data_IF_226761620838
#
_entry.id   IF_226761620838
#
_cell.length_a   1.000
_cell.length_b   1.000
_cell.length_c   1.000
_cell.angle_alpha   90.00
_cell.angle_beta   90.00
_cell.angle_gamma   90.00
#
_symmetry.space_group_name_H-M   'P 1'
#
loop_
_entity.id
_entity.type
_entity.pdbx_description
1 polymer ?
#
# COMPACT_ATOMS: atom_id res chain seq x y z
N UNK A 1 57.50 -21.55 -1.10
CA UNK A 1 56.41 -22.67 -0.16
C UNK A 1 54.87 -21.20 -0.09
N UNK A 2 54.07 -22.44 -1.01
CA UNK A 2 53.24 -23.59 -0.38
C UNK A 2 52.16 -22.65 1.14
N UNK A 3 51.19 -22.30 0.42
CA UNK A 3 49.79 -22.98 0.95
C UNK A 3 49.28 -22.16 1.56
N UNK A 4 47.83 -21.81 1.83
CA UNK A 4 46.33 -22.47 1.50
C UNK A 4 45.48 -21.12 1.64
N UNK A 5 44.59 -21.03 1.04
CA UNK A 5 42.95 -21.31 1.15
C UNK A 5 42.37 -21.46 2.35
N UNK A 6 41.37 -20.56 2.58
CA UNK A 6 40.31 -20.49 2.71
C UNK A 6 39.29 -19.15 3.08
N UNK A 7 38.42 -19.15 2.61
CA UNK A 7 37.53 -18.27 2.39
C UNK A 7 36.11 -18.83 3.16
N UNK A 8 35.63 -17.70 3.78
CA UNK A 8 34.15 -18.23 4.88
C UNK A 8 33.09 -17.52 4.63
N UNK A 9 32.42 -17.90 3.94
CA UNK A 9 31.07 -17.26 3.64
C UNK A 9 30.52 -18.22 4.88
N UNK A 10 29.45 -17.34 5.34
CA UNK A 10 28.36 -17.89 6.76
C UNK A 10 27.22 -17.44 6.26
N UNK A 11 26.48 -17.89 5.37
CA UNK A 11 24.55 -17.62 5.93
C UNK A 11 24.35 -18.47 6.64
N UNK A 12 23.88 -17.63 7.56
CA UNK A 12 22.81 -18.23 8.14
C UNK A 12 21.69 -18.39 8.34
N UNK A 13 20.74 -19.22 8.41
CA UNK A 13 19.34 -19.40 7.65
C UNK A 13 18.14 -18.98 8.58
N UNK A 14 16.98 -18.22 8.15
CA UNK A 14 15.53 -18.11 8.62
C UNK A 14 15.23 -19.42 9.30
N UNK A 15 14.58 -19.53 10.63
CA UNK A 15 14.57 -19.89 11.52
C UNK A 15 13.01 -20.33 11.46
N UNK A 16 12.28 -20.66 10.19
CA UNK A 16 10.92 -20.75 9.92
C UNK A 16 10.31 -21.84 9.19
N UNK A 17 10.88 -23.08 9.42
CA UNK A 17 10.09 -24.06 8.64
C UNK A 17 10.09 -25.48 9.28
N UNK A 18 8.63 -25.15 9.80
CA UNK A 18 8.39 -26.62 10.01
C UNK A 18 7.03 -26.57 10.22
N UNK A 19 6.44 -26.98 9.03
CA UNK A 19 4.82 -27.08 9.11
C UNK A 19 4.50 -28.33 8.26
N UNK A 20 4.70 -29.34 8.72
CA UNK A 20 3.22 -30.17 8.29
C UNK A 20 2.81 -31.04 6.58
N UNK A 21 3.83 -31.55 6.66
CA UNK A 21 3.74 -32.48 4.76
C UNK A 21 2.36 -33.28 5.30
N UNK A 22 1.72 -32.50 3.68
CA UNK A 22 0.20 -32.65 3.10
C UNK A 22 -0.04 -33.83 2.53
N UNK A 23 -0.18 -34.98 2.12
CA UNK A 23 -0.66 -35.68 1.73
C UNK A 23 -1.40 -35.54 0.52
N UNK A 24 -0.73 -35.83 -1.29
CA UNK A 24 -1.26 -35.76 -2.16
C UNK A 24 -2.64 -36.24 -2.13
N UNK A 25 -3.29 -36.07 -3.27
CA UNK A 25 -4.81 -36.94 -3.05
C UNK A 25 -4.93 -37.77 -4.54
N UNK A 26 -5.41 -38.96 -4.49
CA UNK A 26 -5.58 -39.94 -5.18
C UNK A 26 -6.06 -39.46 -6.60
N UNK A 27 -5.42 -39.95 -7.63
CA UNK A 27 -6.58 -39.82 -8.82
C UNK A 27 -7.17 -41.26 -8.98
N UNK A 28 -8.63 -41.05 -9.00
CA UNK A 28 -9.53 -42.23 -9.77
C UNK A 28 -10.67 -41.22 -10.46
N UNK A 29 -11.13 -41.66 -11.41
CA UNK A 29 -12.03 -41.20 -12.75
C UNK A 29 -13.55 -42.05 -12.41
N UNK A 30 -14.17 -41.43 -12.09
CA UNK A 30 -15.67 -41.63 -11.54
C UNK A 30 -16.98 -40.31 -11.90
N UNK A 31 -17.47 -40.61 -13.66
CA UNK A 31 -18.58 -39.83 -13.92
C UNK A 31 -20.03 -40.02 -13.18
N UNK A 32 -20.07 -39.10 -12.43
CA UNK A 32 -21.60 -38.52 -12.44
C UNK A 32 -21.99 -37.14 -12.03
N UNK A 33 -22.40 -36.74 -13.47
CA UNK A 33 -23.07 -35.32 -13.38
C UNK A 33 -24.39 -35.11 -12.48
N UNK A 34 -24.13 -33.99 -12.00
CA UNK A 34 -25.68 -33.28 -11.91
C UNK A 34 -25.17 -32.05 -12.14
N UNK A 35 -26.35 -31.54 -13.29
CA UNK A 35 -26.64 -30.25 -13.54
C UNK A 35 -27.32 -29.79 -12.61
N UNK A 36 -27.07 -28.96 -11.69
CA UNK A 36 -27.31 -27.93 -10.55
C UNK A 36 -26.27 -26.45 -11.28
N UNK A 37 -27.28 -25.91 -11.68
CA UNK A 37 -26.91 -23.92 -11.84
C UNK A 37 -25.93 -23.46 -10.78
N UNK A 38 -24.59 -22.95 -10.81
CA UNK A 38 -23.85 -22.68 -10.26
C UNK A 38 -23.92 -21.00 -10.84
N UNK A 39 -25.07 -20.38 -10.53
CA UNK A 39 -24.87 -18.57 -10.84
C UNK A 39 -23.70 -18.57 -9.61
N UNK A 40 -22.57 -18.91 -9.58
CA UNK A 40 -21.59 -18.49 -8.73
C UNK A 40 -21.69 -16.66 -9.35
N UNK A 41 -22.08 -16.13 -8.40
CA UNK A 41 -21.79 -14.98 -7.68
C UNK A 41 -20.72 -14.64 -7.31
N UNK A 42 -19.71 -14.86 -8.02
CA UNK A 42 -18.71 -13.74 -8.36
C UNK A 42 -18.52 -12.48 -7.54
N UNK A 43 -18.56 -12.55 -6.05
CA UNK A 43 -18.23 -11.02 -5.69
C UNK A 43 -17.41 -10.09 -6.36
N UNK A 44 -18.08 -8.66 -6.65
CA UNK A 44 -17.41 -8.05 -7.30
C UNK A 44 -15.78 -8.32 -7.19
N UNK A 45 -15.46 -8.56 -7.98
CA UNK A 45 -13.59 -8.82 -7.64
C UNK A 45 -13.25 -7.31 -8.61
N UNK A 46 -12.85 -6.71 -7.69
CA UNK A 46 -12.11 -5.24 -7.74
C UNK A 46 -11.12 -5.24 -8.95
N UNK A 47 -12.09 -5.85 -10.46
CA UNK A 47 -10.60 -5.31 -11.67
C UNK A 47 -10.78 -3.88 -11.56
N UNK A 48 -10.40 -3.53 -11.12
CA UNK A 48 -9.78 -2.17 -10.62
C UNK A 48 -8.75 -2.06 -11.16
N UNK A 49 -8.22 -1.84 -12.61
CA UNK A 49 -6.68 -1.52 -13.23
C UNK A 49 -6.52 -0.68 -12.07
N UNK A 50 -5.60 -0.95 -11.34
CA UNK A 50 -4.99 0.50 -10.17
C UNK A 50 -4.30 0.98 -10.95
N UNK A 51 -4.58 1.86 -11.09
CA UNK A 51 -4.65 3.32 -11.89
C UNK A 51 -2.69 3.36 -11.33
N UNK A 52 -1.85 3.47 -12.24
CA UNK A 52 -0.06 3.30 -11.82
C UNK A 52 0.36 4.27 -10.70
N UNK A 53 -0.46 5.53 -10.74
CA UNK A 53 -0.23 6.24 -9.33
C UNK A 53 0.06 5.80 -8.24
N UNK A 54 1.28 6.53 -7.48
CA UNK A 54 0.97 6.07 -6.35
C UNK A 54 -0.13 6.68 -4.92
N UNK A 55 0.09 6.46 -4.21
CA UNK A 55 -1.09 7.04 -2.64
C UNK A 55 0.17 7.50 -1.96
N UNK A 56 -0.08 9.00 -1.53
CA UNK A 56 0.95 9.54 -0.40
C UNK A 56 -0.34 9.63 0.71
N UNK A 57 0.22 9.25 1.78
CA UNK A 57 -0.56 8.96 3.06
C UNK A 57 -0.02 10.27 3.88
N UNK A 58 -0.31 11.09 4.89
CA UNK A 58 -0.26 12.16 5.31
C UNK A 58 -0.83 12.40 6.82
N UNK A 59 -0.03 11.45 7.62
CA UNK A 59 -0.23 11.49 9.44
C UNK A 59 1.04 11.83 10.25
N UNK A 60 0.61 12.14 11.57
CA UNK A 60 2.31 12.25 12.24
C UNK A 60 1.80 11.41 13.09
N UNK A 61 1.61 10.38 13.16
CA UNK A 61 0.99 9.10 13.51
C UNK A 61 1.80 7.94 12.92
N UNK A 62 2.73 7.43 13.31
CA UNK A 62 3.61 6.41 12.76
C UNK A 62 2.62 5.18 12.87
N UNK A 63 1.78 5.05 13.93
CA UNK A 63 1.16 3.85 14.03
C UNK A 63 -0.09 3.56 12.78
N UNK A 64 -1.14 4.63 12.69
CA UNK A 64 -1.86 5.20 11.57
C UNK A 64 -1.41 4.95 10.48
N UNK A 65 -0.21 5.54 10.18
CA UNK A 65 0.89 5.35 8.73
C UNK A 65 1.07 4.30 8.49
N UNK A 66 1.76 3.05 9.16
CA UNK A 66 1.78 1.87 9.26
C UNK A 66 0.50 0.57 9.06
N UNK A 67 -0.17 1.02 9.65
CA UNK A 67 -1.77 0.29 9.36
C UNK A 67 -2.20 0.81 8.10
N UNK A 68 -2.61 2.19 7.64
CA UNK A 68 -2.92 2.42 6.74
C UNK A 68 -2.31 1.88 5.47
N UNK A 69 -1.05 1.97 5.29
CA UNK A 69 -0.11 1.46 4.48
C UNK A 69 -0.25 0.02 4.12
N UNK A 70 -0.76 -0.61 5.32
CA UNK A 70 -1.04 -2.40 5.10
C UNK A 70 -2.66 -2.66 4.68
N UNK A 71 -3.66 -1.92 5.23
CA UNK A 71 -4.60 -1.83 4.37
C UNK A 71 -4.72 -1.47 3.01
N UNK A 72 -4.16 -0.53 2.81
CA UNK A 72 -3.53 -0.10 1.00
C UNK A 72 -3.20 -1.67 0.19
N UNK A 73 -2.10 -2.18 1.04
CA UNK A 73 -1.26 -3.21 0.56
C UNK A 73 -2.48 -4.06 0.42
N UNK A 74 -3.34 -4.54 0.93
CA UNK A 74 -4.03 -5.81 0.70
C UNK A 74 -5.25 -5.22 0.28
N UNK A 75 -5.64 -4.14 -0.18
CA UNK A 75 -6.33 -3.82 -1.15
C UNK A 75 -5.99 -3.95 -2.51
N UNK A 76 -4.55 -4.18 -2.46
CA UNK A 76 -3.73 -4.08 -4.01
C UNK A 76 -2.87 -3.15 -4.50
N UNK A 77 -2.74 -1.68 -3.20
CA UNK A 77 -1.75 -0.72 -3.59
C UNK A 77 -0.91 -0.89 -2.88
N UNK A 78 0.28 -1.14 -4.34
CA UNK A 78 1.64 -1.30 -3.70
C UNK A 78 2.60 -0.33 -3.45
N UNK A 79 2.34 0.56 -4.24
CA UNK A 79 2.72 1.74 -4.51
C UNK A 79 2.04 3.17 -3.51
N UNK A 80 2.67 3.10 -2.29
CA UNK A 80 2.53 4.53 -0.84
C UNK A 80 3.98 4.70 -0.52
N UNK A 81 3.71 6.08 -0.49
CA UNK A 81 4.55 6.85 0.46
C UNK A 81 3.80 7.01 1.86
N UNK A 82 4.50 7.38 2.43
CA UNK A 82 4.06 7.99 4.06
C UNK A 82 5.42 9.38 4.41
N UNK A 83 4.29 10.47 4.83
CA UNK A 83 4.76 11.82 5.40
C UNK A 83 3.96 12.06 6.64
N UNK A 84 5.01 12.80 7.65
CA UNK A 84 4.69 12.58 8.67
C UNK A 84 4.38 13.91 9.13
N UNK A 85 4.40 14.91 7.98
CA UNK A 85 3.78 16.66 8.42
C UNK A 85 3.55 17.04 6.70
N UNK A 86 2.83 18.38 6.47
CA UNK A 86 2.70 18.49 5.35
C UNK A 86 3.08 19.01 4.36
N UNK A 87 4.36 19.59 5.10
CA UNK A 87 5.24 20.41 4.56
C UNK A 87 6.70 19.14 3.66
N UNK A 88 6.30 18.04 4.20
CA UNK A 88 6.73 17.13 3.56
C UNK A 88 6.29 16.49 2.03
N UNK A 89 5.19 16.73 2.49
CA UNK A 89 3.69 16.25 1.17
C UNK A 89 3.92 16.88 0.18
N UNK A 90 4.14 18.32 0.26
CA UNK A 90 4.64 19.37 -0.44
C UNK A 90 5.26 19.07 -1.07
N UNK A 91 6.31 18.93 -0.54
CA UNK A 91 8.36 18.57 -0.92
C UNK A 91 7.85 17.96 -1.80
N UNK A 92 7.51 16.45 -1.35
CA UNK A 92 7.20 15.28 -2.72
C UNK A 92 6.52 15.55 -3.49
N UNK A 93 5.43 16.07 -3.35
CA UNK A 93 4.59 15.98 -4.62
C UNK A 93 5.07 17.36 -5.66
N UNK A 94 5.76 18.35 -4.86
CA UNK A 94 6.20 18.85 -6.00
C UNK A 94 7.30 18.39 -6.85
N UNK A 95 8.45 17.66 -5.96
CA UNK A 95 9.51 17.12 -6.66
C UNK A 95 9.40 15.55 -7.72
N UNK A 96 7.81 15.32 -7.06
CA UNK A 96 7.47 14.14 -8.44
C UNK A 96 6.19 14.16 -8.53
N UNK A 97 5.51 15.47 -9.69
CA UNK A 97 3.88 15.70 -9.35
C UNK A 97 3.19 14.55 -9.57
N UNK A 98 3.57 13.79 -10.81
CA UNK A 98 3.16 12.89 -11.72
C UNK A 98 3.15 11.19 -11.10
N UNK A 99 3.92 11.18 -10.25
CA UNK A 99 4.17 9.67 -9.38
C UNK A 99 2.45 10.06 -8.50
N UNK A 100 1.89 11.12 -8.17
CA UNK A 100 0.75 10.79 -6.90
C UNK A 100 -0.23 10.99 -7.98
N UNK A 101 -1.25 10.52 -7.72
CA UNK A 101 -3.15 10.48 -7.76
C UNK A 101 -3.84 10.57 -6.65
N UNK A 102 -3.50 10.16 -5.84
CA UNK A 102 -3.77 10.20 -4.48
C UNK A 102 -3.41 10.65 -2.90
N UNK A 103 -4.19 11.28 -2.42
CA UNK A 103 -3.62 11.80 -1.16
C UNK A 103 -4.26 11.55 0.02
N UNK A 104 -3.94 10.45 0.80
CA UNK A 104 -4.89 10.76 1.80
C UNK A 104 -4.25 11.27 3.16
N UNK A 105 -5.02 12.28 3.85
CA UNK A 105 -4.19 13.22 5.11
C UNK A 105 -5.31 12.88 6.25
N UNK A 106 -4.51 13.34 7.52
CA UNK A 106 -5.24 13.47 8.46
C UNK A 106 -5.92 14.99 8.52
N UNK A 107 -6.45 15.14 9.18
CA UNK A 107 -7.06 16.75 9.73
C UNK A 107 -6.20 17.70 10.53
N UNK A 108 -5.69 16.16 11.43
CA UNK A 108 -4.79 17.07 12.84
C UNK A 108 -3.05 16.99 12.12
N UNK A 109 -2.74 16.83 11.06
CA UNK A 109 -0.73 16.72 10.77
C UNK A 109 0.02 17.98 11.65
N UNK A 110 0.38 17.67 12.63
CA UNK A 110 1.27 18.22 13.01
C UNK A 110 0.84 19.55 13.22
N UNK A 111 1.67 20.93 12.83
CA UNK A 111 1.21 22.17 12.89
C UNK A 111 0.24 22.60 11.85
N UNK A 112 0.10 21.93 10.61
CA UNK A 112 -0.50 22.10 9.95
C UNK A 112 -1.78 21.55 9.62
N UNK A 113 -2.32 22.51 9.74
CA UNK A 113 -4.41 22.06 9.31
C UNK A 113 -4.22 21.79 8.18
N UNK A 114 -5.12 20.24 8.35
CA UNK A 114 -5.68 19.73 6.92
C UNK A 114 -6.26 20.66 5.73
N UNK A 115 -6.78 21.82 6.04
CA UNK A 115 -7.79 22.64 5.38
C UNK A 115 -6.17 23.35 4.81
N UNK A 116 -5.35 24.16 5.55
CA UNK A 116 -3.84 24.38 5.02
C UNK A 116 -3.08 23.44 3.61
N UNK A 117 -3.06 22.44 4.12
CA UNK A 117 -1.96 21.30 3.23
C UNK A 117 -3.32 20.91 1.71
N UNK A 118 -4.34 20.86 1.73
CA UNK A 118 -5.66 21.04 0.81
C UNK A 118 -5.27 21.66 -0.05
N UNK A 119 -5.08 23.28 0.52
CA UNK A 119 -5.30 24.93 -0.29
C UNK A 119 -3.51 24.52 -0.68
N UNK A 120 -2.67 24.17 -0.10
CA UNK A 120 -1.24 24.35 -0.61
C UNK A 120 -1.22 23.73 -2.00
N UNK A 121 -1.46 22.15 -1.88
CA UNK A 121 -1.97 20.52 -2.88
C UNK A 121 -2.63 21.04 -4.20
N UNK A 122 -3.55 22.51 -4.28
CA UNK A 122 -4.50 22.82 -4.97
C UNK A 122 -4.15 23.99 -5.59
N UNK A 123 -3.27 24.66 -4.90
CA UNK A 123 -2.29 26.11 -5.82
C UNK A 123 -1.39 25.02 -6.65
N UNK A 124 -0.81 24.14 -5.99
CA UNK A 124 0.66 23.41 -6.85
C UNK A 124 0.10 22.67 -7.99
N UNK A 125 -0.94 22.10 -7.80
CA UNK A 125 -1.91 21.31 -9.08
C UNK A 125 -1.93 22.43 -10.25
N UNK A 126 -2.40 23.43 -9.76
CA UNK A 126 -2.62 24.78 -10.65
C UNK A 126 -1.65 24.86 -11.30
N UNK A 127 -0.18 25.13 -10.46
CA UNK A 127 1.27 25.88 -10.78
C UNK A 127 1.37 24.91 -11.65
N UNK A 128 1.57 23.39 -11.31
CA UNK A 128 2.25 22.32 -12.27
C UNK A 128 1.46 21.92 -13.62
N UNK A 129 0.11 22.31 -13.84
CA UNK A 129 -1.14 21.90 -14.54
C UNK A 129 -0.82 20.90 -14.06
N UNK A 130 -1.19 20.05 -13.58
CA UNK A 130 -1.36 18.46 -12.50
C UNK A 130 -2.65 18.13 -12.90
N UNK A 131 -3.13 16.99 -13.15
CA UNK A 131 -4.53 16.27 -13.36
C UNK A 131 -4.84 16.56 -12.08
N UNK A 132 -6.48 16.87 -11.67
CA UNK A 132 -7.19 16.67 -10.60
C UNK A 132 -6.62 15.56 -9.43
N UNK A 133 -5.89 16.33 -8.10
CA UNK A 133 -5.78 15.46 -7.64
C UNK A 133 -6.71 14.73 -6.19
N UNK A 134 -6.87 13.48 -6.22
CA UNK A 134 -7.69 13.02 -5.44
C UNK A 134 -7.51 13.23 -3.33
N UNK A 135 -8.35 13.93 -3.28
CA UNK A 135 -7.90 14.20 -1.64
C UNK A 135 -8.63 13.90 -1.12
N UNK A 136 -8.45 12.81 -0.12
CA UNK A 136 -9.20 11.95 0.93
C UNK A 136 -8.62 12.65 2.74
N UNK A 137 -9.71 13.34 3.29
CA UNK A 137 -9.05 13.64 4.14
C UNK A 137 -9.68 12.33 5.56
N UNK A 138 -8.90 12.37 6.36
CA UNK A 138 -9.27 11.05 7.52
C UNK A 138 -9.44 12.12 8.60
N UNK A 139 -10.24 11.89 9.49
CA UNK A 139 -10.48 12.26 11.20
C UNK A 139 -10.53 11.07 11.57
N UNK A 140 -9.73 11.24 13.22
CA UNK A 140 -10.18 10.55 14.38
C UNK A 140 -10.95 10.97 15.59
N UNK A 141 -11.56 10.87 16.10
CA UNK A 141 -11.80 11.38 17.77
C UNK A 141 -10.98 10.95 18.41
N UNK A 142 -9.77 11.41 18.87
CA UNK A 142 -9.16 11.31 19.94
C UNK A 142 -9.64 11.48 21.46
N UNK A 143 -10.85 10.98 21.73
CA UNK A 143 -11.61 11.36 22.99
C UNK A 143 -11.78 9.92 23.36
N UNK A 144 -10.74 8.92 23.89
CA UNK A 144 -11.00 8.04 24.86
C UNK A 144 -10.24 8.37 26.09
#
# INVERSE_FOLDING_TARGET
>A
SAGSSSSIHSATESPFADVGKIPSPVSTNGTLTPQGSNDSIDPPHLSASHNSGSILVVDDCHVSCRMLTSVLGVMGYNNVDTCRDGQQALRRFDKSPQKYQTVLTDFHVGEMKGDALVASLRSLENSLQHPRLKIIGMTGDDKI
#
